data_IF_135065183309
#
_entry.id   IF_135065183309
#
_cell.length_a   1.000
_cell.length_b   1.000
_cell.length_c   1.000
_cell.angle_alpha   90.00
_cell.angle_beta   90.00
_cell.angle_gamma   90.00
#
_symmetry.space_group_name_H-M   'P 1'
#
loop_
_entity.id
_entity.type
_entity.pdbx_description
1 polymer ?
#
# COMPACT_ATOMS: atom_id res chain seq x y z
N UNK A 1 -23.10 23.03 37.20
CA UNK A 1 -22.10 21.60 36.82
C UNK A 1 -22.67 20.75 36.51
N UNK A 2 -22.90 20.36 35.25
CA UNK A 2 -22.50 19.12 34.97
C UNK A 2 -22.57 18.82 32.99
N UNK A 3 -21.69 18.73 32.28
CA UNK A 3 -21.79 19.07 31.04
C UNK A 3 -22.35 17.53 30.48
N UNK A 4 -23.39 17.15 30.36
CA UNK A 4 -23.42 15.82 29.16
C UNK A 4 -22.94 16.00 28.06
N UNK A 5 -21.43 15.72 28.33
CA UNK A 5 -20.95 14.64 27.05
C UNK A 5 -21.87 13.43 26.02
N UNK A 6 -22.76 13.74 25.05
CA UNK A 6 -22.83 12.87 24.58
C UNK A 6 -22.38 12.00 23.62
N UNK A 7 -21.91 11.20 23.90
CA UNK A 7 -20.98 9.92 23.32
C UNK A 7 -21.80 9.35 21.90
N UNK A 8 -21.36 10.03 20.80
CA UNK A 8 -21.98 9.88 19.65
C UNK A 8 -21.08 8.87 18.84
N UNK A 9 -21.40 7.40 19.39
CA UNK A 9 -20.44 6.14 18.58
C UNK A 9 -20.62 5.98 17.53
N UNK A 10 -19.39 6.16 16.62
CA UNK A 10 -19.65 6.23 15.20
C UNK A 10 -20.05 4.82 15.07
N UNK A 11 -21.11 4.93 13.53
CA UNK A 11 -22.14 3.78 12.99
C UNK A 11 -21.25 2.59 13.00
N UNK A 12 -21.25 1.59 13.85
CA UNK A 12 -20.82 0.16 12.77
C UNK A 12 -20.87 0.08 11.38
N UNK A 13 -19.39 -0.21 11.27
CA UNK A 13 -19.26 -0.18 9.53
C UNK A 13 -20.16 -1.61 9.19
N UNK A 14 -20.95 -1.82 7.80
CA UNK A 14 -21.52 -2.84 7.06
C UNK A 14 -20.50 -4.03 7.66
N UNK A 15 -21.34 -4.62 7.75
CA UNK A 15 -21.09 -5.98 7.89
C UNK A 15 -20.68 -6.91 6.14
N UNK A 16 -19.36 -7.32 6.33
CA UNK A 16 -18.87 -7.48 5.47
C UNK A 16 -20.08 -8.76 4.81
N UNK A 17 -20.35 -8.32 3.39
CA UNK A 17 -21.23 -9.57 2.53
C UNK A 17 -20.29 -10.74 2.42
N UNK A 18 -20.89 -11.58 2.38
CA UNK A 18 -20.31 -12.91 2.23
C UNK A 18 -19.71 -12.99 0.68
N UNK A 19 -18.64 -13.34 0.06
CA UNK A 19 -18.10 -12.87 -1.18
C UNK A 19 -17.88 -11.41 -1.21
N UNK A 20 -17.57 -10.50 -0.63
CA UNK A 20 -16.69 -9.11 -0.58
C UNK A 20 -15.06 -9.32 -0.44
N UNK A 21 -14.39 -10.70 -0.19
CA UNK A 21 -13.13 -10.61 -0.33
C UNK A 21 -12.71 -11.87 -0.74
N UNK A 22 -11.69 -11.90 -1.41
CA UNK A 22 -10.77 -13.11 -2.07
C UNK A 22 -10.06 -13.48 -1.06
N UNK A 23 -9.69 -14.58 -0.87
CA UNK A 23 -8.53 -15.04 0.44
C UNK A 23 -7.96 -16.50 -0.67
N UNK A 24 -6.98 -15.69 -0.65
CA UNK A 24 -5.58 -16.50 -0.98
C UNK A 24 -5.20 -17.84 0.29
N UNK A 25 -6.21 -19.00 -0.20
CA UNK A 25 -5.64 -19.78 1.17
C UNK A 25 -4.03 -20.74 1.11
N UNK A 26 -3.33 -20.07 0.22
CA UNK A 26 -1.33 -20.35 0.26
C UNK A 26 -1.09 -19.36 1.39
N UNK A 27 -1.32 -18.60 0.96
CA UNK A 27 -0.54 -16.99 2.26
C UNK A 27 -1.76 -16.87 3.26
N UNK A 28 -2.48 -16.61 3.57
CA UNK A 28 -3.88 -15.91 4.05
C UNK A 28 -4.15 -14.93 3.52
N UNK A 29 -3.76 -14.38 2.83
CA UNK A 29 -4.16 -13.43 2.41
C UNK A 29 -5.66 -12.84 1.98
N UNK A 30 -5.83 -11.78 2.38
CA UNK A 30 -7.39 -11.22 2.05
C UNK A 30 -7.55 -10.08 1.69
N UNK A 31 -8.23 -10.30 0.22
CA UNK A 31 -8.11 -9.12 -0.26
C UNK A 31 -9.64 -8.79 -1.10
N UNK A 32 -10.07 -7.33 -0.93
CA UNK A 32 -11.55 -6.82 -1.39
C UNK A 32 -11.58 -7.13 -2.68
N UNK A 33 -12.58 -7.70 -2.93
CA UNK A 33 -12.86 -7.69 -4.57
C UNK A 33 -13.07 -6.13 -4.96
N UNK A 34 -13.43 -5.14 -4.50
CA UNK A 34 -13.09 -3.44 -4.90
C UNK A 34 -11.99 -2.88 -4.79
N UNK A 35 -11.00 -3.76 -4.15
CA UNK A 35 -9.62 -3.09 -3.88
C UNK A 35 -8.69 -2.91 -6.12
N UNK A 36 -7.92 -1.67 -5.61
CA UNK A 36 -7.52 -2.07 -7.30
C UNK A 36 -6.32 -1.98 -7.01
N UNK A 37 -5.63 -3.15 -7.94
CA UNK A 37 -4.26 -3.29 -7.77
C UNK A 37 -3.38 -3.29 -9.02
N UNK A 38 -2.98 -1.92 -8.93
CA UNK A 38 -2.37 -2.08 -10.89
C UNK A 38 -0.53 -2.55 -10.08
N UNK A 39 0.08 -3.22 -11.31
CA UNK A 39 0.76 -3.80 -11.75
C UNK A 39 0.99 -5.47 -10.42
N UNK A 40 0.34 -5.65 -10.27
CA UNK A 40 0.23 -6.59 -9.16
C UNK A 40 1.79 -7.64 -9.36
N UNK A 41 2.24 -7.60 -10.70
CA UNK A 41 3.26 -8.32 -10.66
C UNK A 41 4.96 -8.03 -10.06
N UNK A 42 4.50 -6.45 -9.62
CA UNK A 42 5.37 -5.52 -9.13
C UNK A 42 5.39 -5.40 -7.69
N UNK A 43 4.27 -6.89 -6.99
CA UNK A 43 3.64 -6.11 -5.74
C UNK A 43 3.70 -8.07 -5.31
N UNK A 44 4.37 -7.57 -3.76
CA UNK A 44 4.85 -8.75 -2.94
C UNK A 44 4.07 -8.58 -1.89
N UNK A 45 2.94 -9.33 -1.41
CA UNK A 45 2.01 -9.68 -0.38
C UNK A 45 2.72 -10.49 0.66
N UNK A 46 3.27 -9.77 2.22
CA UNK A 46 4.17 -11.21 3.00
C UNK A 46 3.39 -11.70 3.63
N UNK A 47 2.06 -11.78 3.31
CA UNK A 47 0.91 -13.44 4.12
C UNK A 47 0.50 -12.32 4.93
N UNK A 48 -0.69 -13.35 5.55
CA UNK A 48 -1.83 -12.61 6.55
C UNK A 48 -2.17 -10.86 6.00
N UNK A 49 -2.02 -10.77 4.92
CA UNK A 49 -2.68 -8.98 4.64
C UNK A 49 -3.79 -9.30 4.33
N UNK A 50 -4.37 -8.17 5.09
CA UNK A 50 -5.96 -7.92 4.93
C UNK A 50 -6.02 -6.47 4.18
N UNK A 51 -7.09 -6.57 3.13
CA UNK A 51 -7.00 -5.42 2.20
C UNK A 51 -8.40 -5.00 2.08
N UNK A 52 -8.51 -3.90 2.38
CA UNK A 52 -9.95 -3.39 2.95
C UNK A 52 -10.79 -2.87 1.52
N UNK A 53 -12.10 -2.69 1.25
CA UNK A 53 -12.64 -2.33 -0.45
C UNK A 53 -11.64 -0.77 -0.48
N UNK A 54 -12.25 -0.46 -1.79
CA UNK A 54 -11.50 0.77 -2.39
C UNK A 54 -10.38 1.24 -1.97
N UNK A 55 -9.36 -0.24 -1.32
CA UNK A 55 -7.88 0.35 -1.62
C UNK A 55 -7.10 0.29 -2.55
N UNK A 56 -6.23 1.54 -3.02
CA UNK A 56 -5.71 1.30 -4.30
C UNK A 56 -4.47 1.24 -4.31
N UNK A 57 -4.11 -0.07 -4.45
CA UNK A 57 -2.48 -0.27 -4.50
C UNK A 57 -1.20 -0.11 -5.76
N UNK A 58 -0.44 0.94 -6.23
CA UNK A 58 0.27 1.64 -7.62
C UNK A 58 1.59 0.95 -7.38
N UNK A 59 1.69 -0.47 -7.65
CA UNK A 59 2.68 -1.43 -8.22
C UNK A 59 3.26 -1.24 -9.62
N UNK A 60 2.64 -0.17 -10.63
CA UNK A 60 3.08 0.12 -11.86
C UNK A 60 4.20 1.52 -12.12
N UNK A 61 4.38 1.73 -11.19
CA UNK A 61 5.28 2.96 -10.79
C UNK A 61 6.75 2.60 -10.72
N UNK A 62 7.54 2.09 -11.55
CA UNK A 62 8.95 1.92 -11.52
C UNK A 62 9.93 2.95 -12.14
N UNK A 63 10.37 2.66 -11.58
CA UNK A 63 12.17 3.20 -11.53
C UNK A 63 12.58 3.30 -12.82
N UNK A 64 12.23 4.82 -13.21
CA UNK A 64 12.85 4.75 -14.67
C UNK A 64 14.16 5.17 -14.81
N UNK A 65 14.83 3.82 -15.38
CA UNK A 65 16.24 3.68 -15.83
C UNK A 65 16.45 4.34 -16.96
N UNK A 66 17.08 5.18 -17.19
CA UNK A 66 17.08 6.60 -18.53
C UNK A 66 18.01 5.38 -18.92
N UNK A 67 17.33 4.68 -20.24
CA UNK A 67 18.25 3.92 -21.75
C UNK A 67 18.99 5.47 -22.27
N UNK A 68 20.29 5.68 -21.89
CA UNK A 68 21.38 6.00 -22.54
C UNK A 68 21.11 5.85 -23.68
N UNK A 69 20.97 6.86 -24.72
CA UNK A 69 20.70 7.52 -25.88
C UNK A 69 21.54 6.56 -26.81
N UNK A 70 22.58 6.35 -26.45
CA UNK A 70 23.75 5.11 -26.66
C UNK A 70 23.48 3.73 -26.55
N UNK A 71 22.83 2.69 -28.09
CA UNK A 71 22.45 1.61 -27.72
C UNK A 71 23.17 0.69 -26.53
N UNK A 72 23.86 0.84 -26.33
CA UNK A 72 24.98 0.01 -24.84
C UNK A 72 24.02 0.12 -23.85
N UNK A 73 22.78 -1.05 -23.59
CA UNK A 73 22.60 -1.70 -22.73
C UNK A 73 23.77 -1.68 -21.47
N UNK A 74 23.47 -1.32 -20.70
CA UNK A 74 24.34 -1.89 -19.34
C UNK A 74 23.40 -3.15 -18.88
N UNK A 75 23.83 -4.18 -19.37
CA UNK A 75 23.76 -5.55 -18.86
C UNK A 75 23.99 -6.07 -17.31
N UNK A 76 23.52 -5.14 -16.90
CA UNK A 76 23.44 -5.78 -15.54
C UNK A 76 21.76 -5.56 -14.65
N UNK A 77 21.89 -6.66 -14.18
CA UNK A 77 20.77 -6.76 -12.96
C UNK A 77 19.47 -6.46 -13.11
N UNK A 78 18.39 -7.19 -13.80
CA UNK A 78 17.36 -7.84 -13.57
C UNK A 78 16.78 -6.79 -12.48
N UNK A 79 16.21 -5.35 -12.98
CA UNK A 79 15.59 -4.26 -11.89
C UNK A 79 14.21 -5.04 -11.51
N UNK A 80 14.55 -5.62 -10.43
CA UNK A 80 13.49 -6.33 -9.30
C UNK A 80 12.19 -5.16 -9.88
N UNK A 81 11.66 -5.47 -10.35
CA UNK A 81 10.49 -4.86 -10.62
C UNK A 81 9.14 -4.94 -9.52
N UNK A 82 9.71 -5.43 -8.57
CA UNK A 82 9.00 -5.24 -7.14
C UNK A 82 9.29 -4.18 -6.66
N UNK A 83 7.83 -2.65 -6.94
CA UNK A 83 8.15 -1.39 -6.13
C UNK A 83 7.65 -1.48 -4.78
N UNK A 84 7.19 -2.37 -4.40
CA UNK A 84 6.22 -2.63 -3.56
C UNK A 84 6.05 -3.89 -2.81
N UNK A 85 6.68 -3.73 -1.24
CA UNK A 85 6.91 -5.10 -0.74
C UNK A 85 6.71 -4.96 0.50
N UNK A 86 5.47 -5.79 1.32
CA UNK A 86 4.34 -5.55 2.39
C UNK A 86 4.98 -6.54 3.02
N UNK A 87 4.59 -6.66 4.04
CA UNK A 87 5.83 -7.64 5.17
C UNK A 87 4.12 -8.17 5.99
N UNK A 88 4.45 -9.33 6.56
CA UNK A 88 3.49 -10.25 7.04
C UNK A 88 2.21 -8.93 8.34
N UNK A 89 1.07 -9.76 8.40
CA UNK A 89 0.01 -9.32 9.02
C UNK A 89 -0.35 -7.94 8.73
N UNK A 90 0.22 -7.39 7.62
CA UNK A 90 -0.57 -5.55 7.03
C UNK A 90 -2.33 -5.51 6.99
N UNK A 91 -2.39 -4.66 7.69
CA UNK A 91 -3.89 -4.21 7.40
C UNK A 91 -4.30 -3.54 6.88
N UNK A 92 -5.14 -2.94 5.85
CA UNK A 92 -4.90 -1.43 5.23
C UNK A 92 -6.61 -1.63 4.69
N UNK A 93 -6.99 -0.03 5.82
CA UNK A 93 -8.33 0.28 5.70
C UNK A 93 -8.65 0.82 4.79
N UNK A 94 -10.38 0.88 4.62
CA UNK A 94 -10.83 1.37 3.29
C UNK A 94 -10.70 2.61 2.85
N UNK A 95 -10.44 2.55 1.46
CA UNK A 95 -10.25 3.96 1.03
C UNK A 95 -8.62 4.21 0.59
N UNK A 96 -7.61 3.41 1.16
CA UNK A 96 -6.31 3.90 1.17
C UNK A 96 -5.83 3.76 -0.06
N UNK A 97 -4.28 4.61 -0.22
CA UNK A 97 -3.87 5.07 -1.17
C UNK A 97 -2.52 4.30 -0.99
N UNK A 98 -2.19 3.05 -1.25
CA UNK A 98 -0.66 3.37 -1.30
C UNK A 98 0.20 3.60 -2.76
N UNK A 99 0.94 4.56 -2.51
CA UNK A 99 1.65 4.82 -3.90
C UNK A 99 3.12 5.22 -3.90
N UNK A 100 4.30 4.14 -4.37
CA UNK A 100 5.51 4.47 -4.36
C UNK A 100 5.93 6.05 -4.31
N UNK A 101 6.98 6.27 -3.27
CA UNK A 101 7.49 7.48 -3.28
C UNK A 101 8.00 8.13 -4.63
N UNK A 102 7.70 9.20 -5.82
CA UNK A 102 8.21 9.72 -6.45
C UNK A 102 9.66 10.77 -6.03
N UNK A 103 11.05 10.40 -6.93
CA UNK A 103 11.63 11.46 -6.56
C UNK A 103 11.95 11.87 -7.93
N UNK A 104 11.98 13.50 -7.96
CA UNK A 104 12.40 13.80 -9.55
C UNK A 104 14.34 13.84 -9.57
N UNK A 105 14.75 13.37 -10.30
CA UNK A 105 16.00 13.82 -10.68
C UNK A 105 16.15 14.60 -12.17
N UNK A 106 17.01 15.43 -11.88
CA UNK A 106 17.48 16.16 -13.44
C UNK A 106 15.36 16.13 -14.48
N UNK A 107 14.77 16.59 -13.81
CA UNK A 107 13.61 16.63 -14.76
C UNK A 107 12.85 15.47 -14.87
N UNK A 108 13.29 14.24 -14.34
CA UNK A 108 12.67 12.78 -14.85
C UNK A 108 12.20 12.46 -13.58
N UNK A 109 11.08 11.82 -13.13
CA UNK A 109 10.21 11.57 -12.48
C UNK A 109 10.86 10.27 -12.12
N UNK A 110 11.27 9.17 -10.90
CA UNK A 110 11.86 8.29 -10.59
C UNK A 110 11.01 7.72 -9.50
N UNK A 111 10.25 6.64 -9.32
CA UNK A 111 9.86 5.76 -8.44
C UNK A 111 11.25 5.06 -7.92
N UNK A 112 10.64 5.02 -6.04
CA UNK A 112 11.69 4.27 -5.53
C UNK A 112 10.80 2.97 -4.64
N UNK A 113 11.19 2.60 -4.17
CA UNK A 113 10.84 0.91 -3.91
C UNK A 113 10.32 1.45 -2.54
N UNK A 114 8.82 0.92 -2.12
CA UNK A 114 8.13 1.11 -0.91
C UNK A 114 8.51 -0.17 -0.20
N UNK A 115 8.46 -0.04 1.05
CA UNK A 115 8.88 -1.23 2.16
C UNK A 115 7.64 -1.17 3.16
N UNK A 116 6.92 -1.94 2.91
CA UNK A 116 6.07 -1.91 4.72
C UNK A 116 6.81 -3.39 5.32
N UNK A 117 6.83 -3.29 6.84
CA UNK A 117 7.20 -3.55 7.93
C UNK A 117 6.43 -4.21 8.43
N UNK A 118 6.38 -5.55 9.04
CA UNK A 118 5.03 -6.59 9.95
C UNK A 118 4.16 -6.09 11.32
N UNK A 119 3.11 -6.25 11.07
CA UNK A 119 2.09 -5.83 11.62
C UNK A 119 1.82 -4.40 11.66
N UNK A 120 1.92 -3.72 10.69
CA UNK A 120 1.31 -2.60 9.96
C UNK A 120 -0.13 -1.98 9.73
N UNK A 121 -0.85 -1.45 11.13
CA UNK A 121 -1.85 -1.15 10.44
C UNK A 121 -2.64 0.01 9.99
N UNK A 122 -3.04 0.30 9.07
CA UNK A 122 -2.87 1.42 8.63
C UNK A 122 -5.15 2.02 8.13
N UNK A 123 -5.22 2.89 8.89
CA UNK A 123 -7.03 3.25 9.40
C UNK A 123 -7.33 3.84 7.89
N UNK A 124 -8.25 4.46 8.00
CA UNK A 124 -8.95 4.28 6.40
C UNK A 124 -8.96 5.85 5.85
N UNK A 125 -8.77 5.93 4.61
CA UNK A 125 -9.01 7.08 3.68
C UNK A 125 -7.39 7.44 3.79
N UNK A 126 -6.40 7.00 4.04
CA UNK A 126 -5.01 7.20 4.30
C UNK A 126 -3.91 7.21 2.96
N UNK A 127 -3.25 7.97 2.97
CA UNK A 127 -2.29 8.16 1.84
C UNK A 127 -0.80 7.73 2.15
N UNK A 128 -0.17 6.83 1.71
CA UNK A 128 1.21 6.37 2.28
C UNK A 128 2.14 6.52 0.82
N UNK A 129 3.29 7.61 1.01
CA UNK A 129 3.48 7.51 -0.30
C UNK A 129 5.63 7.97 0.54
N UNK A 130 5.66 6.92 1.87
CA UNK A 130 6.77 6.53 2.24
C UNK A 130 7.82 5.59 1.71
N UNK A 131 8.83 5.62 1.84
CA UNK A 131 9.59 4.56 1.22
C UNK A 131 9.80 3.46 1.96
N UNK A 132 9.44 3.53 3.27
CA UNK A 132 9.61 2.59 4.02
C UNK A 132 8.58 2.76 5.44
N UNK A 133 8.03 1.56 5.63
CA UNK A 133 7.23 1.90 6.95
C UNK A 133 8.08 0.63 7.91
N UNK A 134 8.38 1.06 9.04
CA UNK A 134 8.56 0.07 9.98
C UNK A 134 7.96 -0.80 10.63
N UNK A 135 8.18 -1.82 11.80
CA UNK A 135 7.49 -3.19 11.92
C UNK A 135 6.75 -2.30 13.10
N UNK A 136 5.50 -2.95 13.60
CA UNK A 136 4.57 -2.57 14.55
C UNK A 136 4.13 -1.41 14.52
N UNK A 137 3.77 -0.68 13.43
CA UNK A 137 3.44 0.82 13.34
C UNK A 137 2.31 1.03 12.85
N UNK A 138 1.22 1.91 13.83
CA UNK A 138 -0.37 1.99 13.31
C UNK A 138 -0.16 3.51 13.11
N UNK A 139 -1.00 3.28 12.21
CA UNK A 139 -1.65 4.97 11.24
C UNK A 139 -2.81 4.71 11.51
N UNK A 140 -3.09 5.85 11.78
CA UNK A 140 -4.44 6.18 12.10
C UNK A 140 -5.45 6.66 10.60
N UNK A 141 -6.78 6.70 11.35
CA UNK A 141 -7.30 7.09 10.09
C UNK A 141 -6.95 9.25 9.12
N UNK A 142 -7.14 8.45 8.17
CA UNK A 142 -6.93 10.03 7.28
C UNK A 142 -5.65 10.37 7.23
N UNK A 143 -4.75 9.38 7.76
CA UNK A 143 -3.44 9.95 7.75
C UNK A 143 -2.54 10.51 6.35
N UNK A 144 -2.06 11.48 6.01
CA UNK A 144 -0.86 11.75 4.65
C UNK A 144 0.40 10.92 5.23
N UNK A 145 0.93 10.49 4.77
CA UNK A 145 2.37 10.11 5.24
C UNK A 145 3.35 10.26 3.47
N UNK A 146 3.70 11.36 3.74
CA UNK A 146 4.73 12.02 2.31
C UNK A 146 6.43 11.81 3.42
N UNK A 147 7.45 11.18 2.19
CA UNK A 147 8.82 11.45 2.46
C UNK A 147 9.71 11.01 1.45
#
# INVERSE_FOLDING_TARGET
>A
MEAGESTTRPPPTPSARPGEYIQTTATGNKISRRAIIYGASNIVLGGKCTIHSDVMIRGDLTRVVRATSDGSMPKNESSSSVVIVTGRYVSLGEGTVVRPPCKTYQGVFSYFPMRLGDYVHIGAHSVIEAAQIGHRVRIGDRCIIVR
#
